data_IF_517760901164
#
_entry.id   IF_517760901164
#
_cell.length_a   1.000
_cell.length_b   1.000
_cell.length_c   1.000
_cell.angle_alpha   90.00
_cell.angle_beta   90.00
_cell.angle_gamma   90.00
#
_symmetry.space_group_name_H-M   'P 1'
#
loop_
_entity.id
_entity.type
_entity.pdbx_description
1 polymer ?
#
# COMPACT_ATOMS: atom_id res chain seq x y z
N UNK A 1 -11.98 -15.79 2.44
CA UNK A 1 -10.40 -15.12 3.09
C UNK A 1 -10.19 -14.29 1.95
N UNK A 2 -10.51 -13.16 1.94
CA UNK A 2 -10.42 -11.42 1.50
C UNK A 2 -9.76 -10.57 2.00
N UNK A 3 -8.69 -9.85 2.48
CA UNK A 3 -7.67 -9.04 2.89
C UNK A 3 -6.66 -9.23 2.80
N UNK A 4 -5.74 -9.89 1.76
CA UNK A 4 -4.72 -9.65 1.18
C UNK A 4 -4.65 -9.07 0.10
N UNK A 5 -5.61 -9.61 -1.12
CA UNK A 5 -5.64 -9.50 -2.20
C UNK A 5 -5.37 -8.24 -3.24
N UNK A 6 -6.61 -7.26 -2.05
CA UNK A 6 -6.72 -5.74 -2.40
C UNK A 6 -4.77 -5.19 -2.26
N UNK A 7 -4.28 -4.83 -1.21
CA UNK A 7 -3.10 -4.43 -0.97
C UNK A 7 -2.23 -4.68 -2.32
N UNK A 8 -2.05 -6.22 -2.59
CA UNK A 8 -0.94 -6.49 -2.97
C UNK A 8 -1.43 -5.89 -4.58
N UNK A 9 -2.71 -6.19 -5.05
CA UNK A 9 -3.00 -5.54 -5.77
C UNK A 9 -3.08 -3.52 -6.12
N UNK A 10 -3.29 -3.15 -5.17
CA UNK A 10 -2.43 -1.79 -5.16
C UNK A 10 -1.43 -1.42 -5.55
N UNK A 11 -0.16 -2.14 -4.57
CA UNK A 11 0.94 -2.35 -4.47
C UNK A 11 1.48 -2.52 -6.43
N UNK A 12 0.83 -3.22 -6.74
CA UNK A 12 0.94 -3.46 -8.52
C UNK A 12 0.56 -2.46 -9.03
N UNK A 13 -0.34 -1.84 -8.43
CA UNK A 13 -0.99 -0.81 -9.56
C UNK A 13 -0.27 0.38 -9.24
N UNK A 14 0.41 0.93 -8.69
CA UNK A 14 1.31 1.99 -8.39
C UNK A 14 2.78 1.94 -8.86
N UNK A 15 2.86 0.95 -9.57
CA UNK A 15 4.05 0.61 -10.66
C UNK A 15 5.08 0.83 -9.90
N UNK A 16 5.51 1.28 -8.65
CA UNK A 16 6.84 2.31 -7.85
C UNK A 16 7.09 0.79 -7.28
N UNK A 17 8.43 0.67 -6.52
CA UNK A 17 8.92 -0.30 -5.52
C UNK A 17 8.74 -1.48 -5.81
N UNK A 18 9.02 -1.84 -7.07
CA UNK A 18 8.82 -3.18 -7.90
C UNK A 18 8.81 -4.56 -7.38
N UNK A 19 10.14 -4.55 -6.19
CA UNK A 19 10.63 -5.48 -5.25
C UNK A 19 10.09 -5.86 -4.32
N UNK A 20 9.47 -6.96 -4.29
CA UNK A 20 8.71 -7.54 -2.86
C UNK A 20 8.59 -7.04 -1.84
N UNK A 21 8.53 -6.62 -1.20
CA UNK A 21 8.90 -6.20 0.35
C UNK A 21 9.81 -4.97 0.57
N UNK A 22 9.90 -3.98 -0.85
CA UNK A 22 10.90 -3.03 -0.52
C UNK A 22 10.30 -2.22 0.18
N UNK A 23 10.38 -2.17 1.70
CA UNK A 23 10.17 -1.90 2.65
C UNK A 23 10.92 -0.25 2.93
N UNK A 24 12.15 -0.13 2.70
CA UNK A 24 12.74 1.22 2.65
C UNK A 24 12.16 2.26 1.17
N UNK A 25 11.58 1.09 -0.02
CA UNK A 25 10.92 2.29 -0.70
C UNK A 25 9.55 2.46 -0.58
N UNK A 26 9.36 1.83 0.14
CA UNK A 26 7.44 1.78 0.45
C UNK A 26 7.58 3.35 1.87
N UNK A 27 8.60 3.38 2.50
CA UNK A 27 8.64 3.90 3.42
C UNK A 27 9.10 5.68 2.91
N UNK A 28 10.18 5.61 2.20
CA UNK A 28 10.68 7.09 1.58
C UNK A 28 10.33 7.08 0.33
N UNK A 29 9.29 6.98 -0.45
CA UNK A 29 8.90 7.02 -1.62
C UNK A 29 7.49 7.57 -1.16
N UNK A 30 7.30 9.40 -1.49
CA UNK A 30 6.13 9.98 -1.27
C UNK A 30 5.12 9.54 -2.21
N UNK A 31 5.68 9.07 -3.25
CA UNK A 31 4.68 9.28 -4.79
C UNK A 31 3.60 8.00 -4.75
N UNK A 32 4.98 6.15 -4.21
CA UNK A 32 4.23 5.19 -3.81
C UNK A 32 2.86 5.40 -2.32
N UNK A 33 3.53 5.83 -1.24
CA UNK A 33 2.42 6.34 -0.58
C UNK A 33 1.21 6.84 -1.02
N UNK A 34 1.09 8.09 -2.00
CA UNK A 34 0.03 8.60 -2.30
C UNK A 34 -0.86 7.92 -3.22
N UNK A 35 -0.20 6.72 -3.93
CA UNK A 35 -0.50 6.19 -4.89
C UNK A 35 -1.18 4.93 -4.04
N UNK A 36 -0.56 4.50 -3.46
CA UNK A 36 -1.29 3.40 -2.54
C UNK A 36 -2.49 3.74 -1.58
N UNK A 37 -2.69 5.11 -1.08
CA UNK A 37 -3.54 5.81 -0.18
C UNK A 37 -4.79 5.87 -1.30
N UNK A 38 -4.24 6.31 -2.37
CA UNK A 38 -5.58 6.87 -3.08
C UNK A 38 -6.14 5.12 -3.85
N UNK A 39 -5.48 4.30 -4.10
CA UNK A 39 -5.90 3.18 -4.38
C UNK A 39 -6.58 2.45 -3.47
N UNK A 40 -6.14 2.23 -2.15
CA UNK A 40 -6.78 1.72 -0.94
C UNK A 40 -7.82 2.60 -0.69
N UNK A 41 -8.31 3.53 -1.27
CA UNK A 41 -9.40 4.42 -0.13
C UNK A 41 -10.27 4.28 -1.41
N UNK A 42 -10.23 3.84 -3.10
CA UNK A 42 -11.18 3.25 -3.87
C UNK A 42 -11.27 2.55 -3.98
N UNK A 43 -10.35 1.09 -3.73
CA UNK A 43 -10.64 -0.13 -4.40
C UNK A 43 -10.75 -1.18 -3.14
N UNK A 44 -10.96 -0.71 -1.58
CA UNK A 44 -10.98 -1.45 -0.57
C UNK A 44 -10.55 -0.08 0.57
N UNK A 45 -11.47 0.72 0.60
CA UNK A 45 -12.11 1.57 1.59
C UNK A 45 -11.92 1.02 2.87
N UNK A 46 -12.22 -0.47 3.52
CA UNK A 46 -12.51 -0.90 4.72
C UNK A 46 -11.23 -0.83 5.17
N UNK A 47 -10.21 -1.22 4.16
CA UNK A 47 -8.69 -1.72 4.15
C UNK A 47 -7.93 -0.54 4.67
N UNK A 48 -8.57 0.29 4.46
CA UNK A 48 -7.65 2.27 4.60
C UNK A 48 -6.78 1.84 5.91
N UNK A 49 -7.88 1.92 6.83
CA UNK A 49 -7.34 2.45 8.32
C UNK A 49 -5.77 1.24 8.76
N UNK A 50 -6.48 0.19 8.31
CA UNK A 50 -5.51 -1.27 8.73
C UNK A 50 -4.26 -1.12 7.62
N UNK A 51 -4.47 -0.86 6.60
CA UNK A 51 -2.93 -0.57 5.35
C UNK A 51 -2.33 0.49 6.30
N UNK A 52 -3.07 2.14 6.47
CA UNK A 52 -2.34 3.03 7.37
C UNK A 52 -1.53 2.34 8.63
N UNK A 53 -2.23 2.13 9.35
CA UNK A 53 -1.70 1.54 10.94
C UNK A 53 -0.31 0.66 10.46
N UNK A 54 -0.66 -0.85 9.26
CA UNK A 54 0.95 -1.30 9.36
C UNK A 54 1.93 -0.29 8.52
N UNK A 55 1.42 0.60 7.19
CA UNK A 55 2.08 1.95 7.22
C UNK A 55 3.10 2.62 7.84
N UNK A 56 2.15 2.68 8.88
CA UNK A 56 2.66 3.56 10.25
C UNK A 56 4.13 2.79 11.02
N UNK A 57 2.94 1.15 11.58
CA UNK A 57 4.15 0.11 12.30
C UNK A 57 5.53 -0.23 11.50
N UNK A 58 5.70 -0.03 10.44
CA UNK A 58 6.75 -0.23 9.80
C UNK A 58 7.83 0.41 9.30
N UNK A 59 7.13 2.26 8.94
CA UNK A 59 8.14 2.94 8.49
C UNK A 59 8.60 3.77 9.47
#
# INVERSE_FOLDING_TARGET
MVTADCLETCISKTGLCTAPADIKCYCSNPDFQAKMVNCIKSDCPDQYNNALGLQNSVC
#
